data_IF_221995574456
#
_entry.id   IF_221995574456
#
_cell.length_a   1.000
_cell.length_b   1.000
_cell.length_c   1.000
_cell.angle_alpha   90.00
_cell.angle_beta   90.00
_cell.angle_gamma   90.00
#
_symmetry.space_group_name_H-M   'P 1'
#
loop_
_entity.id
_entity.type
_entity.pdbx_description
1 polymer ?
#
# COMPACT_ATOMS: atom_id res chain seq x y z
N UNK A 1 -61.32 -24.37 -5.65
CA UNK A 1 -60.33 -23.07 -6.18
C UNK A 1 -59.66 -23.31 -7.29
N UNK A 2 -59.83 -22.23 -8.28
CA UNK A 2 -59.49 -22.36 -10.02
C UNK A 2 -57.68 -20.99 -10.19
N UNK A 3 -57.25 -21.96 -11.11
CA UNK A 3 -56.04 -21.17 -11.70
C UNK A 3 -54.97 -21.85 -11.44
N UNK A 4 -53.90 -22.41 -12.57
CA UNK A 4 -54.03 -22.37 -13.63
C UNK A 4 -52.66 -22.75 -14.18
N UNK A 5 -51.72 -23.40 -15.49
CA UNK A 5 -50.27 -23.17 -15.31
C UNK A 5 -49.51 -22.47 -16.13
N UNK A 6 -48.45 -22.18 -15.91
CA UNK A 6 -47.54 -21.55 -16.52
C UNK A 6 -46.25 -21.45 -15.91
N UNK A 7 -44.67 -21.68 -16.34
CA UNK A 7 -44.39 -21.43 -18.27
C UNK A 7 -42.61 -21.83 -18.50
N UNK A 8 -42.58 -22.89 -19.36
CA UNK A 8 -41.46 -23.02 -19.83
C UNK A 8 -40.03 -21.75 -19.88
N UNK A 9 -39.01 -21.70 -19.38
CA UNK A 9 -37.88 -22.26 -20.24
C UNK A 9 -36.40 -22.78 -19.52
N UNK A 10 -35.49 -23.12 -20.66
CA UNK A 10 -34.59 -23.43 -20.28
C UNK A 10 -33.33 -22.45 -20.67
N UNK A 11 -32.35 -22.76 -19.80
CA UNK A 11 -30.82 -22.36 -20.33
C UNK A 11 -29.59 -22.76 -18.90
N UNK A 12 -29.63 -24.12 -19.00
CA UNK A 12 -27.95 -24.35 -18.79
C UNK A 12 -26.97 -24.22 -19.31
N UNK A 13 -26.49 -23.08 -19.54
CA UNK A 13 -25.37 -23.17 -20.56
C UNK A 13 -24.30 -23.78 -20.07
N UNK A 14 -23.51 -24.83 -20.58
CA UNK A 14 -22.42 -25.76 -20.77
C UNK A 14 -21.58 -25.26 -20.89
N UNK A 15 -20.85 -25.25 -19.39
CA UNK A 15 -19.24 -24.32 -19.54
C UNK A 15 -17.94 -25.25 -20.13
N UNK A 16 -18.17 -25.25 -21.82
CA UNK A 16 -17.09 -25.66 -21.60
C UNK A 16 -15.37 -25.80 -20.77
N UNK A 17 -15.01 -27.02 -20.76
CA UNK A 17 -13.42 -27.08 -19.97
C UNK A 17 -12.72 -26.55 -20.92
N UNK A 18 -12.04 -25.73 -20.83
CA UNK A 18 -10.56 -25.13 -21.71
C UNK A 18 -9.83 -25.39 -20.49
N UNK A 19 -9.12 -26.21 -20.27
CA UNK A 19 -7.97 -26.76 -20.02
C UNK A 19 -7.03 -26.01 -20.82
N UNK A 20 -6.59 -24.72 -19.63
CA UNK A 20 -5.40 -23.81 -20.13
C UNK A 20 -4.30 -24.53 -19.26
N UNK A 21 -3.10 -25.14 -20.01
CA UNK A 21 -2.13 -25.35 -19.28
C UNK A 21 -1.54 -24.08 -18.78
N UNK A 22 -1.41 -24.31 -17.47
CA UNK A 22 -0.46 -22.95 -16.86
C UNK A 22 0.73 -23.19 -16.88
N UNK A 23 1.73 -22.41 -17.92
CA UNK A 23 2.56 -22.55 -18.17
C UNK A 23 3.71 -21.94 -17.22
N UNK A 24 4.19 -22.55 -16.27
CA UNK A 24 4.84 -21.92 -15.03
C UNK A 24 6.42 -21.26 -15.52
N UNK A 25 6.28 -19.78 -15.41
CA UNK A 25 7.21 -19.10 -15.93
C UNK A 25 7.68 -18.92 -14.97
N UNK A 26 9.26 -18.72 -14.48
CA UNK A 26 10.55 -18.66 -14.22
C UNK A 26 10.12 -17.37 -12.89
N UNK A 27 9.82 -17.56 -12.22
CA UNK A 27 10.91 -16.99 -10.63
C UNK A 27 9.70 -16.71 -9.34
N UNK A 28 10.53 -18.07 -8.58
CA UNK A 28 9.73 -17.42 -7.58
C UNK A 28 10.15 -16.32 -6.91
N UNK A 29 9.62 -15.40 -6.72
CA UNK A 29 9.81 -13.78 -5.93
C UNK A 29 8.17 -13.65 -4.85
N UNK A 30 8.72 -14.51 -4.36
CA UNK A 30 8.21 -13.68 -2.61
C UNK A 30 6.73 -13.08 -2.83
N UNK A 31 5.70 -14.17 -2.67
CA UNK A 31 4.15 -13.39 -2.71
C UNK A 31 3.82 -12.53 -1.06
N UNK A 32 4.02 -11.11 -1.33
CA UNK A 32 4.59 -10.00 -0.30
C UNK A 32 3.64 -9.08 -0.93
N UNK A 33 2.55 -9.11 -0.03
CA UNK A 33 1.08 -8.15 -0.77
C UNK A 33 1.47 -6.59 -0.82
N UNK A 34 3.05 -6.41 -1.20
CA UNK A 34 3.44 -4.96 -1.58
C UNK A 34 3.24 -5.21 -3.25
N UNK A 35 2.58 -5.74 -3.91
CA UNK A 35 2.47 -5.43 -5.68
C UNK A 35 2.24 -3.99 -5.52
N UNK A 36 3.22 -3.30 -6.19
CA UNK A 36 3.33 -2.27 -6.34
C UNK A 36 2.24 -2.08 -7.58
N UNK A 37 0.90 -1.21 -7.42
CA UNK A 37 0.15 -1.13 -8.83
C UNK A 37 1.08 -0.64 -9.83
N UNK A 38 0.80 -0.63 -11.43
CA UNK A 38 1.70 -0.33 -12.43
C UNK A 38 1.40 1.37 -12.13
N UNK A 39 2.71 2.35 -11.81
CA UNK A 39 2.99 3.69 -11.57
C UNK A 39 2.70 4.26 -13.05
N UNK A 40 2.04 5.14 -13.51
CA UNK A 40 1.70 5.75 -14.35
C UNK A 40 3.07 6.55 -14.11
N UNK A 41 4.00 7.04 -15.18
CA UNK A 41 4.82 8.23 -14.65
C UNK A 41 3.86 9.53 -14.25
N UNK A 42 4.86 10.02 -13.36
CA UNK A 42 4.27 11.39 -13.15
C UNK A 42 4.79 12.72 -14.09
N UNK A 43 4.24 13.12 -14.95
CA UNK A 43 4.75 14.58 -15.58
C UNK A 43 4.33 15.75 -14.74
N UNK A 44 3.95 16.07 -14.17
CA UNK A 44 3.45 17.31 -13.44
C UNK A 44 4.57 17.79 -12.50
N UNK A 45 5.28 18.81 -12.76
CA UNK A 45 6.40 19.63 -12.25
C UNK A 45 6.27 20.06 -11.08
N UNK A 46 4.70 20.31 -10.34
CA UNK A 46 4.44 20.25 -9.13
C UNK A 46 4.95 19.36 -8.21
N UNK A 47 4.85 17.94 -8.80
CA UNK A 47 4.59 16.83 -8.01
C UNK A 47 6.53 16.41 -7.89
N UNK A 48 6.64 16.76 -9.05
CA UNK A 48 8.95 16.50 -9.37
C UNK A 48 8.96 17.67 -8.06
N UNK A 49 8.66 18.72 -8.51
CA UNK A 49 9.29 19.52 -7.45
C UNK A 49 9.14 19.32 -6.31
N UNK A 50 8.05 19.20 -5.56
CA UNK A 50 8.06 18.36 -3.86
C UNK A 50 8.57 17.60 -3.96
N UNK A 51 8.88 16.13 -4.97
CA UNK A 51 9.80 15.32 -4.66
C UNK A 51 11.55 15.85 -4.50
N UNK A 52 11.87 16.42 -5.20
CA UNK A 52 13.29 17.00 -4.94
C UNK A 52 13.03 18.10 -3.89
N UNK A 53 12.37 18.38 -3.45
CA UNK A 53 12.04 19.27 -2.08
C UNK A 53 12.23 18.37 -0.66
N UNK A 54 11.71 17.31 -0.88
CA UNK A 54 11.72 15.87 0.10
C UNK A 54 13.07 15.68 -0.19
N UNK A 55 14.09 15.36 -1.14
CA UNK A 55 15.20 14.60 -1.31
C UNK A 55 16.10 15.58 -0.53
N UNK A 56 15.91 16.95 -0.63
CA UNK A 56 17.18 17.86 -0.64
C UNK A 56 16.95 18.09 0.87
N UNK A 57 15.50 18.04 1.66
CA UNK A 57 15.84 18.15 2.78
C UNK A 57 15.91 16.50 3.83
N UNK A 58 16.18 15.50 2.70
CA UNK A 58 16.60 14.13 3.46
C UNK A 58 17.80 13.97 3.87
N UNK A 59 18.04 13.43 5.16
CA UNK A 59 18.98 13.48 6.15
C UNK A 59 19.47 11.75 6.00
N UNK A 60 20.64 11.06 5.42
CA UNK A 60 20.79 10.51 4.58
C UNK A 60 21.52 9.41 6.09
N UNK A 61 21.76 9.68 6.93
CA UNK A 61 22.49 8.78 7.68
C UNK A 61 21.29 8.82 8.57
N UNK A 62 20.00 9.24 8.99
CA UNK A 62 19.15 9.00 9.75
C UNK A 62 18.08 7.92 8.65
N UNK A 63 18.15 8.12 7.50
CA UNK A 63 17.70 7.40 6.59
C UNK A 63 18.11 5.62 6.80
N UNK A 64 19.39 5.73 6.84
CA UNK A 64 20.11 4.44 7.02
C UNK A 64 20.21 4.06 8.13
N UNK A 65 19.98 4.68 9.47
CA UNK A 65 19.34 4.11 10.95
C UNK A 65 18.13 3.45 10.83
N UNK A 66 17.07 4.71 10.15
CA UNK A 66 16.03 3.94 10.08
C UNK A 66 15.72 2.57 9.21
N UNK A 67 16.77 2.28 8.24
CA UNK A 67 17.04 1.52 7.11
C UNK A 67 17.40 0.13 8.27
N UNK A 68 18.34 0.33 8.57
CA UNK A 68 19.21 -0.75 9.16
C UNK A 68 18.88 -0.98 10.97
N UNK A 69 17.58 -0.20 11.60
CA UNK A 69 17.90 -0.51 12.64
C UNK A 69 16.79 -1.89 13.26
N UNK A 70 17.37 -2.30 14.08
CA UNK A 70 16.63 -3.83 15.13
C UNK A 70 15.29 -2.93 15.79
N UNK A 71 14.14 -3.15 15.68
CA UNK A 71 13.32 -2.73 16.05
C UNK A 71 12.90 -3.62 17.74
N UNK A 72 12.36 -2.59 18.86
CA UNK A 72 12.86 -3.61 20.07
C UNK A 72 11.26 -3.59 20.19
N UNK A 73 10.58 -2.46 20.61
CA UNK A 73 9.30 -2.45 20.77
C UNK A 73 8.55 -0.83 21.14
N UNK A 74 7.36 -0.87 21.16
CA UNK A 74 6.38 0.24 21.75
C UNK A 74 6.85 0.72 23.20
N UNK A 75 6.99 1.55 23.42
CA UNK A 75 6.95 2.34 25.18
C UNK A 75 5.48 2.69 25.09
N UNK A 76 4.61 3.34 24.04
CA UNK A 76 3.63 3.95 24.05
C UNK A 76 3.34 3.73 22.74
N UNK A 77 1.54 4.70 22.30
CA UNK A 77 1.16 4.48 20.75
C UNK A 77 2.12 5.39 20.05
N UNK A 78 2.80 7.01 20.71
CA UNK A 78 3.55 7.88 20.43
C UNK A 78 4.98 7.60 20.19
N UNK A 79 5.46 6.53 20.90
CA UNK A 79 7.22 6.53 21.24
C UNK A 79 7.11 4.79 21.08
N UNK A 80 8.50 4.09 20.20
CA UNK A 80 9.33 3.24 19.85
C UNK A 80 10.55 3.52 20.35
N UNK A 81 11.44 2.00 20.77
CA UNK A 81 12.61 2.15 20.81
C UNK A 81 12.94 1.10 19.31
N UNK A 82 14.05 1.55 19.11
CA UNK A 82 14.98 1.08 18.01
C UNK A 82 16.41 1.29 18.39
N UNK A 83 17.36 -0.22 18.09
CA UNK A 83 18.59 -0.50 18.26
C UNK A 83 18.98 -0.20 16.73
N UNK A 84 20.18 0.59 16.65
CA UNK A 84 21.21 0.69 15.63
C UNK A 84 22.26 0.73 16.00
N UNK A 85 23.17 -0.42 15.46
CA UNK A 85 24.14 -0.58 16.05
C UNK A 85 24.55 -1.25 17.67
N UNK A 86 25.55 -0.27 18.42
CA UNK A 86 25.41 -0.44 19.85
C UNK A 86 24.48 0.53 20.04
N UNK A 87 23.90 2.17 19.94
CA UNK A 87 22.65 2.69 20.29
C UNK A 87 21.75 2.21 20.54
N UNK A 88 20.81 3.07 21.43
CA UNK A 88 19.51 2.63 21.32
C UNK A 88 18.78 4.21 21.18
N UNK A 89 18.11 3.99 20.48
CA UNK A 89 16.77 5.06 20.38
C UNK A 89 15.49 5.37 20.64
N UNK A 90 14.94 5.94 21.08
CA UNK A 90 13.62 6.74 21.26
C UNK A 90 13.43 6.92 20.31
N UNK A 91 12.08 6.92 19.22
CA UNK A 91 11.84 6.96 18.07
C UNK A 91 10.18 7.80 18.30
N UNK A 92 10.01 8.77 17.70
CA UNK A 92 8.34 9.46 17.54
C UNK A 92 7.60 8.56 16.77
N UNK A 93 7.10 7.88 16.84
CA UNK A 93 6.48 7.25 15.87
C UNK A 93 5.48 8.18 15.07
N UNK A 94 4.65 8.78 15.71
CA UNK A 94 3.60 10.11 15.68
C UNK A 94 4.16 10.75 14.65
N UNK A 95 5.41 11.25 14.39
CA UNK A 95 5.82 12.52 13.75
C UNK A 95 6.91 11.72 12.28
N UNK A 96 7.25 10.22 12.72
CA UNK A 96 7.31 9.36 11.64
C UNK A 96 6.35 8.95 10.60
N UNK A 97 5.15 8.38 11.21
CA UNK A 97 4.18 8.60 10.33
C UNK A 97 3.74 8.88 9.59
N UNK A 98 3.78 10.58 9.67
CA UNK A 98 3.07 11.60 9.10
C UNK A 98 4.24 11.91 7.84
N UNK A 99 5.56 11.94 8.60
CA UNK A 99 6.57 12.03 7.86
C UNK A 99 6.45 11.19 6.31
N UNK A 100 6.30 9.95 6.78
CA UNK A 100 6.82 8.44 5.98
C UNK A 100 5.07 8.19 5.06
N UNK A 101 4.10 8.76 5.40
CA UNK A 101 2.36 9.10 4.96
C UNK A 101 2.50 9.69 4.14
N UNK A 102 3.04 10.89 4.04
CA UNK A 102 3.31 12.14 2.85
C UNK A 102 3.60 11.21 1.55
N UNK A 103 2.33 11.44 0.98
CA UNK A 103 1.21 12.21 0.90
C UNK A 103 0.07 11.53 0.20
N UNK A 104 -0.71 11.11 1.28
CA UNK A 104 -2.11 10.98 1.10
C UNK A 104 -3.15 11.51 2.08
N UNK A 105 -2.46 12.99 2.59
CA UNK A 105 -3.69 14.11 2.95
C UNK A 105 -3.27 15.25 2.17
N UNK A 106 -4.43 15.27 0.94
CA UNK A 106 -5.08 16.42 0.77
C UNK A 106 -6.12 17.07 1.60
N UNK A 107 -5.77 18.46 1.84
CA UNK A 107 -6.48 19.35 2.57
C UNK A 107 -7.16 19.76 1.27
N UNK A 108 -8.73 19.22 1.51
CA UNK A 108 -9.15 19.48 0.19
C UNK A 108 -11.13 19.45 0.36
N UNK A 109 -11.53 20.55 0.92
CA UNK A 109 -13.25 20.56 0.88
C UNK A 109 -13.66 19.61 0.74
N UNK A 110 -14.92 20.10 2.15
CA UNK A 110 -16.29 18.99 2.73
C UNK A 110 -17.15 18.75 1.16
N UNK A 111 -17.90 17.98 1.04
CA UNK A 111 -19.11 17.67 0.63
C UNK A 111 -19.62 16.33 0.96
N UNK A 112 -19.66 16.19 2.06
CA UNK A 112 -20.41 14.47 2.81
C UNK A 112 -22.27 15.24 2.89
N UNK A 113 -22.45 15.12 1.48
CA UNK A 113 -24.09 15.57 1.61
C UNK A 113 -24.61 14.61 0.30
N UNK A 114 -25.14 13.67 0.43
CA UNK A 114 -26.38 13.48 -0.33
C UNK A 114 -26.13 11.33 0.00
#
# INVERSE_FOLDING_TARGET
EKRGPTSSNPRKRHREDSDVEMVEDDSRKEMTAACTPRRRIINLTSVLSLQEEINERGHEVLREMLHNHSFVGCVNPQWALAQHQTKLYLLNTTKLRVKCLAPFQTPGSGLWNT
#
